data_IF_949529289753
#
_entry.id   IF_949529289753
#
_cell.length_a   1.000
_cell.length_b   1.000
_cell.length_c   1.000
_cell.angle_alpha   90.00
_cell.angle_beta   90.00
_cell.angle_gamma   90.00
#
_symmetry.space_group_name_H-M   'P 1'
#
loop_
_entity.id
_entity.type
_entity.pdbx_description
1 polymer ?
#
# COMPACT_ATOMS: atom_id res chain seq x y z
N UNK A 1 16.93 23.85 14.58
CA UNK A 1 15.86 23.12 13.14
C UNK A 1 16.97 22.44 12.68
N UNK A 2 16.80 21.11 13.39
CA UNK A 2 17.69 20.10 12.48
C UNK A 2 16.83 19.29 11.52
N UNK A 3 17.93 19.18 10.33
CA UNK A 3 17.15 19.00 8.86
C UNK A 3 17.35 17.42 9.11
N UNK A 4 16.73 16.59 9.25
CA UNK A 4 17.38 15.52 9.17
C UNK A 4 17.24 15.11 7.67
N UNK A 5 18.29 15.08 7.21
CA UNK A 5 18.39 14.65 5.57
C UNK A 5 18.41 13.46 5.39
N UNK A 6 17.32 12.67 4.65
CA UNK A 6 17.44 11.34 4.14
C UNK A 6 18.62 11.38 3.49
N UNK A 7 19.24 10.07 3.58
CA UNK A 7 20.20 9.37 2.85
C UNK A 7 19.97 8.60 1.83
N UNK A 8 20.09 8.49 0.72
CA UNK A 8 19.88 7.99 -0.07
C UNK A 8 20.92 7.14 -1.34
N UNK A 9 20.98 5.86 -1.17
CA UNK A 9 22.18 4.78 -1.02
C UNK A 9 21.42 3.91 -2.17
N UNK A 10 22.12 3.41 -3.30
CA UNK A 10 22.55 2.68 -4.29
C UNK A 10 21.55 2.91 -5.80
N UNK A 11 21.98 2.67 -7.09
CA UNK A 11 21.43 2.40 -8.05
C UNK A 11 21.90 0.51 -8.54
N UNK A 12 20.54 0.57 -9.32
CA UNK A 12 20.80 -1.20 -10.02
C UNK A 12 20.65 -1.13 -11.10
N UNK A 13 21.26 -1.67 -12.18
CA UNK A 13 21.67 -1.90 -13.78
C UNK A 13 20.27 -1.97 -14.60
N UNK A 14 20.56 -1.54 -15.99
CA UNK A 14 20.15 -0.87 -16.93
C UNK A 14 18.79 -1.70 -17.30
N UNK A 15 17.99 -2.85 -16.83
CA UNK A 15 17.09 -3.37 -17.38
C UNK A 15 15.55 -3.45 -16.16
N UNK A 16 15.89 -2.67 -14.70
CA UNK A 16 15.11 -2.65 -14.19
C UNK A 16 15.13 -1.37 -13.24
N UNK A 17 13.63 -1.05 -13.40
CA UNK A 17 13.32 0.07 -12.69
C UNK A 17 14.13 0.12 -11.06
N UNK A 18 14.78 1.26 -11.27
CA UNK A 18 15.64 1.48 -9.53
C UNK A 18 14.86 2.42 -8.78
N UNK A 19 14.88 2.72 -7.56
CA UNK A 19 14.21 3.29 -6.98
C UNK A 19 15.44 4.05 -5.56
N UNK A 20 15.85 4.75 -5.26
CA UNK A 20 15.76 5.14 -4.37
C UNK A 20 15.41 5.08 -2.63
N UNK A 21 16.23 4.06 -1.65
CA UNK A 21 15.84 3.92 -1.08
C UNK A 21 16.21 4.32 0.27
N UNK A 22 15.16 4.43 1.72
CA UNK A 22 15.32 5.21 2.63
C UNK A 22 15.41 4.02 4.01
N UNK A 23 15.61 4.25 5.08
CA UNK A 23 15.26 3.39 6.25
C UNK A 23 14.40 4.43 7.14
N UNK A 24 13.47 4.02 7.73
CA UNK A 24 12.78 4.44 8.20
C UNK A 24 11.26 4.03 9.24
N UNK A 25 11.48 3.89 10.40
CA UNK A 25 10.58 3.44 11.61
C UNK A 25 10.87 1.90 11.11
N UNK A 26 10.27 0.85 12.54
CA UNK A 26 10.93 -0.65 12.49
C UNK A 26 9.32 -1.23 12.62
N UNK A 27 9.16 -2.74 12.24
CA UNK A 27 8.30 -3.01 12.17
C UNK A 27 8.48 -4.61 13.33
N UNK A 28 7.96 -5.35 13.88
CA UNK A 28 8.01 -6.63 14.28
C UNK A 28 9.53 -6.62 14.94
N UNK A 29 10.20 -5.89 15.08
CA UNK A 29 11.94 -5.96 15.49
C UNK A 29 13.04 -5.93 14.04
N UNK A 30 12.23 -5.12 13.01
CA UNK A 30 12.68 -4.89 11.89
C UNK A 30 12.76 -3.89 11.23
N UNK A 31 13.70 -3.10 10.80
CA UNK A 31 13.90 -1.86 10.30
C UNK A 31 12.86 -2.09 9.12
N UNK A 32 12.60 -1.10 8.81
CA UNK A 32 11.77 -0.92 7.33
C UNK A 32 12.55 -0.06 6.31
N UNK A 33 12.45 -0.74 5.36
CA UNK A 33 13.44 -0.20 3.97
C UNK A 33 12.32 0.36 2.88
N UNK A 34 12.21 1.88 2.66
CA UNK A 34 11.24 2.20 1.91
C UNK A 34 11.55 2.30 0.70
N UNK A 35 11.16 2.41 -0.62
CA UNK A 35 11.17 3.08 -1.82
C UNK A 35 10.25 4.40 -2.02
N UNK A 36 11.55 5.26 -2.93
CA UNK A 36 11.52 6.44 -3.07
C UNK A 36 10.31 6.41 -4.26
N UNK A 37 8.80 6.84 -4.51
CA UNK A 37 8.44 6.66 -5.82
C UNK A 37 8.43 8.20 -6.32
N UNK A 38 8.15 9.15 -5.55
CA UNK A 38 8.08 10.66 -6.07
C UNK A 38 8.23 11.48 -4.76
N UNK A 39 8.96 12.60 -5.56
CA UNK A 39 9.15 13.98 -4.59
C UNK A 39 7.80 14.90 -5.24
N UNK A 40 7.31 15.75 -4.75
CA UNK A 40 6.11 16.66 -4.67
C UNK A 40 6.17 17.66 -3.87
N UNK A 41 6.25 18.86 -3.64
CA UNK A 41 5.97 20.07 -3.06
C UNK A 41 6.78 19.70 -1.65
N UNK A 42 8.07 19.35 -1.63
CA UNK A 42 8.98 18.43 -0.46
C UNK A 42 8.80 18.08 0.46
N UNK A 43 7.68 16.94 0.06
CA UNK A 43 7.51 15.88 0.46
C UNK A 43 7.37 14.56 0.03
N UNK A 44 8.24 13.44 0.15
CA UNK A 44 8.51 12.32 -0.55
C UNK A 44 7.47 10.84 -0.49
N UNK A 45 6.95 10.61 -1.20
CA UNK A 45 5.71 9.61 -1.59
C UNK A 45 7.01 7.97 -1.14
N UNK A 46 6.67 7.55 -0.15
CA UNK A 46 7.69 6.19 0.41
C UNK A 46 6.40 4.93 0.17
N UNK A 47 6.95 3.79 -0.30
CA UNK A 47 6.38 2.45 -0.05
C UNK A 47 7.13 1.57 -0.11
N UNK A 48 7.03 0.47 1.01
CA UNK A 48 7.48 -0.71 1.73
C UNK A 48 8.04 -1.01 0.76
N UNK A 49 9.51 -1.60 0.52
CA UNK A 49 10.42 -2.53 -0.06
C UNK A 49 9.46 -3.96 0.12
N UNK A 50 9.29 -3.98 1.22
CA UNK A 50 8.72 -5.66 1.34
C UNK A 50 7.50 -5.06 1.87
N UNK A 51 6.56 -6.29 2.03
CA UNK A 51 5.28 -7.01 2.18
C UNK A 51 5.42 -7.19 3.90
N UNK A 52 5.04 -5.92 4.69
CA UNK A 52 5.21 -6.01 6.22
C UNK A 52 4.53 -6.89 6.87
N UNK A 53 2.92 -7.17 6.26
CA UNK A 53 2.19 -8.10 6.98
C UNK A 53 1.15 -8.40 5.92
N UNK A 54 -0.34 -9.38 7.14
CA UNK A 54 -1.28 -9.54 6.12
C UNK A 54 -2.56 -9.55 6.69
N UNK A 55 -2.94 -8.20 6.41
CA UNK A 55 -4.37 -7.87 6.84
C UNK A 55 -5.27 -7.55 5.98
N UNK A 56 -6.19 -8.16 6.85
CA UNK A 56 -8.11 -8.21 5.55
C UNK A 56 -8.20 -6.63 5.08
N UNK A 57 -8.07 -6.46 3.93
CA UNK A 57 -8.91 -5.13 3.59
C UNK A 57 -9.84 -4.85 4.35
N UNK A 58 -10.93 -5.67 4.27
CA UNK A 58 -12.46 -5.41 5.42
C UNK A 58 -12.38 -6.25 6.25
N UNK A 59 -12.55 -6.65 7.69
CA UNK A 59 -13.01 -7.89 8.44
C UNK A 59 -14.04 -8.14 8.56
N UNK A 60 -14.97 -6.79 8.52
CA UNK A 60 -16.43 -6.73 8.47
C UNK A 60 -16.98 -7.29 6.97
N UNK A 61 -16.11 -7.73 6.14
CA UNK A 61 -17.09 -8.22 5.07
C UNK A 61 -17.20 -10.22 5.54
N UNK A 62 -18.27 -10.43 5.02
CA UNK A 62 -18.72 -11.84 5.08
C UNK A 62 -17.54 -12.55 4.34
N UNK A 63 -17.01 -13.35 4.79
CA UNK A 63 -16.61 -14.35 4.26
C UNK A 63 -16.71 -14.76 3.02
N UNK A 64 -15.99 -15.08 1.77
CA UNK A 64 -16.79 -15.37 0.59
C UNK A 64 -16.69 -16.86 0.45
N UNK A 65 -18.23 -17.27 0.60
CA UNK A 65 -18.34 -18.27 0.31
C UNK A 65 -19.01 -19.05 -0.94
N UNK A 66 -17.76 -19.48 -2.03
CA UNK A 66 -18.11 -19.95 -3.47
C UNK A 66 -19.27 -20.20 -3.25
N UNK A 67 -20.76 -20.22 -3.65
CA UNK A 67 -22.17 -21.06 -4.14
C UNK A 67 -22.51 -20.54 -5.32
N UNK A 68 -22.48 -21.06 -6.33
CA UNK A 68 -22.69 -20.94 -7.94
C UNK A 68 -24.24 -20.65 -7.28
N UNK A 69 -24.98 -20.58 -6.90
CA UNK A 69 -26.39 -20.57 -6.46
C UNK A 69 -26.89 -19.40 -5.77
N UNK A 70 -26.27 -18.71 -5.36
CA UNK A 70 -26.76 -17.08 -4.57
C UNK A 70 -25.63 -16.41 -4.65
N UNK A 71 -25.88 -15.30 -5.80
CA UNK A 71 -24.86 -13.98 -5.67
C UNK A 71 -25.35 -13.14 -4.45
N UNK A 72 -24.47 -13.47 -3.41
CA UNK A 72 -24.74 -12.55 -1.96
C UNK A 72 -24.35 -11.32 -3.19
N UNK A 73 -25.07 -10.04 -2.30
CA UNK A 73 -24.80 -8.30 -2.96
C UNK A 73 -23.65 -8.37 -2.22
N UNK A 74 -22.64 -8.10 -3.23
CA UNK A 74 -20.95 -7.80 -2.31
C UNK A 74 -21.38 -6.55 -1.49
N UNK A 75 -21.08 -6.46 -0.38
CA UNK A 75 -20.94 -5.19 0.44
C UNK A 75 -19.75 -3.91 -0.48
N UNK A 76 -20.25 -3.07 -0.86
CA UNK A 76 -19.30 -2.10 -1.33
C UNK A 76 -17.68 -1.94 -0.57
N UNK A 77 -17.07 -1.98 -0.52
CA UNK A 77 -16.12 -1.79 0.30
C UNK A 77 -14.95 -0.86 0.10
N UNK A 78 -15.71 0.19 1.05
CA UNK A 78 -14.74 1.94 0.20
C UNK A 78 -13.30 1.70 1.08
N UNK A 79 -12.27 2.45 0.86
CA UNK A 79 -11.22 2.89 1.50
C UNK A 79 -11.69 3.67 2.91
N UNK A 80 -12.66 4.78 2.64
CA UNK A 80 -12.55 5.54 3.40
C UNK A 80 -13.51 4.66 5.12
N UNK A 81 -13.60 3.53 4.58
CA UNK A 81 -14.44 2.74 5.99
C UNK A 81 -13.79 1.40 5.93
N UNK A 82 -12.79 1.34 5.13
CA UNK A 82 -12.02 -0.30 5.42
C UNK A 82 -11.59 -0.35 6.51
N UNK A 83 -11.60 -1.73 7.49
CA UNK A 83 -10.59 -1.54 8.35
C UNK A 83 -9.08 -1.69 8.12
N UNK A 84 -8.70 -2.02 7.35
CA UNK A 84 -7.25 -1.90 6.78
C UNK A 84 -7.28 -0.32 7.39
N UNK A 85 -7.29 0.69 6.58
CA UNK A 85 -7.43 2.04 6.61
C UNK A 85 -7.56 2.32 7.99
N UNK A 86 -7.89 1.86 9.02
CA UNK A 86 -7.94 2.11 10.29
C UNK A 86 -6.95 1.65 11.23
N UNK A 87 -6.88 0.22 10.95
CA UNK A 87 -5.52 0.23 11.42
C UNK A 87 -3.67 -0.14 10.82
N UNK A 88 -3.81 0.82 9.40
CA UNK A 88 -2.54 1.53 8.95
C UNK A 88 -2.41 2.95 9.61
N UNK A 89 -3.68 3.46 10.29
CA UNK A 89 -3.45 5.00 10.76
C UNK A 89 -3.57 5.02 12.08
N UNK A 90 -3.66 3.95 13.09
CA UNK A 90 -3.62 3.44 14.37
C UNK A 90 -2.50 2.26 14.56
N UNK A 91 -3.06 1.12 14.93
CA UNK A 91 -1.61 0.29 15.40
C UNK A 91 -0.82 0.27 14.52
N UNK A 92 -0.83 0.06 13.19
CA UNK A 92 0.19 0.22 12.00
C UNK A 92 1.11 0.96 12.57
N UNK A 93 0.63 2.70 12.82
CA UNK A 93 1.34 3.79 12.85
C UNK A 93 2.18 3.99 14.67
N UNK A 94 1.53 3.23 15.01
CA UNK A 94 1.98 3.35 16.37
C UNK A 94 2.46 2.49 16.58
N UNK A 95 2.99 0.81 16.23
CA UNK A 95 3.66 0.05 16.28
C UNK A 95 5.10 0.05 15.51
N UNK A 96 5.24 0.72 14.46
CA UNK A 96 6.13 0.86 13.40
C UNK A 96 7.04 1.94 13.58
N UNK A 97 6.39 3.57 14.02
CA UNK A 97 7.20 4.76 14.14
C UNK A 97 6.96 5.34 15.84
N UNK A 98 8.16 5.81 16.27
CA UNK A 98 8.26 6.68 17.39
C UNK A 98 7.63 7.80 17.17
N UNK A 99 7.24 8.59 17.84
CA UNK A 99 6.22 9.71 18.07
C UNK A 99 6.84 11.02 17.15
N UNK A 100 8.41 11.05 17.04
CA UNK A 100 9.21 12.03 16.50
C UNK A 100 8.66 11.35 14.89
N UNK A 101 9.10 10.22 14.74
CA UNK A 101 8.62 9.84 13.63
C UNK A 101 7.34 10.14 12.49
N UNK A 102 6.28 9.89 13.64
CA UNK A 102 4.84 10.00 13.56
C UNK A 102 4.76 11.63 12.92
N UNK A 103 5.38 12.55 14.03
CA UNK A 103 5.34 13.84 13.11
C UNK A 103 5.99 14.02 12.10
N UNK A 104 6.72 13.78 11.28
CA UNK A 104 7.60 13.73 10.03
C UNK A 104 6.52 12.89 9.27
N UNK A 105 5.37 12.74 9.36
CA UNK A 105 5.15 11.46 7.95
C UNK A 105 4.17 12.80 8.06
N UNK A 106 3.92 12.95 6.77
CA UNK A 106 2.85 14.28 6.08
C UNK A 106 1.29 13.17 6.02
N UNK A 107 0.48 14.12 6.44
CA UNK A 107 -1.11 13.70 6.68
C UNK A 107 -1.47 14.40 5.03
N UNK A 108 -1.83 13.50 4.11
CA UNK A 108 -2.18 14.03 2.39
C UNK A 108 -3.35 13.25 2.43
N UNK A 109 -3.94 14.13 1.73
CA UNK A 109 -5.56 13.93 1.24
C UNK A 109 -5.24 13.42 -0.21
N UNK A 110 -6.29 12.18 0.44
CA UNK A 110 -6.51 10.92 -0.72
C UNK A 110 -7.35 11.57 -1.94
N UNK A 111 -7.29 11.77 -2.94
CA UNK A 111 -8.16 12.57 -4.07
C UNK A 111 -8.82 11.00 -4.77
N UNK A 112 -8.52 10.20 -4.62
CA UNK A 112 -9.15 8.98 -5.55
C UNK A 112 -9.29 8.03 -5.22
N UNK A 113 -10.69 7.58 -5.14
CA UNK A 113 -11.11 6.54 -4.67
C UNK A 113 -11.93 5.33 -5.71
N UNK A 114 -12.07 5.87 -6.77
CA UNK A 114 -12.51 4.82 -8.06
C UNK A 114 -11.79 3.84 -8.68
N UNK A 115 -10.39 3.92 -8.63
CA UNK A 115 -8.94 3.02 -8.94
C UNK A 115 -9.26 2.00 -8.08
N UNK A 116 -9.75 1.62 -7.09
CA UNK A 116 -9.62 0.61 -6.48
C UNK A 116 -10.44 -0.94 -7.01
N UNK A 117 -11.11 -0.66 -8.43
CA UNK A 117 -11.57 -1.42 -8.78
C UNK A 117 -11.38 -2.64 -9.52
N UNK A 118 -11.13 -3.73 -9.42
CA UNK A 118 -11.96 -5.10 -10.75
C UNK A 118 -10.56 -5.10 -11.78
N UNK A 119 -10.06 -6.41 -12.13
CA UNK A 119 -8.88 -7.12 -12.81
C UNK A 119 -9.74 -6.84 -14.37
N UNK A 120 -11.05 -6.45 -14.58
CA UNK A 120 -11.51 -6.53 -15.55
C UNK A 120 -11.71 -5.09 -16.40
N UNK A 121 -11.26 -4.45 -17.56
CA UNK A 121 -10.75 -3.33 -18.38
C UNK A 121 -12.45 -2.53 -18.25
N UNK A 122 -13.56 -3.21 -18.27
CA UNK A 122 -15.06 -3.28 -18.22
C UNK A 122 -15.72 -2.11 -17.26
N UNK A 123 -14.99 -1.93 -16.32
CA UNK A 123 -15.56 -1.32 -14.81
C UNK A 123 -14.91 0.05 -14.86
N UNK A 124 -13.95 0.57 -15.49
CA UNK A 124 -13.40 1.90 -16.19
C UNK A 124 -14.91 2.77 -15.87
N UNK A 125 -15.69 2.39 -16.07
CA UNK A 125 -16.59 3.01 -17.42
C UNK A 125 -18.14 3.07 -16.07
N UNK A 126 -17.94 2.19 -14.88
CA UNK A 126 -19.35 1.78 -14.38
C UNK A 126 -19.05 3.16 -13.55
N UNK A 127 -20.85 4.36 -13.47
CA UNK A 127 -20.71 5.12 -12.90
C UNK A 127 -21.38 4.86 -11.12
N UNK A 128 -21.61 3.32 -11.12
CA UNK A 128 -22.22 3.36 -9.78
C UNK A 128 -21.11 3.16 -8.72
N UNK A 129 -19.61 3.39 -9.31
CA UNK A 129 -18.84 3.21 -8.50
C UNK A 129 -18.80 4.50 -7.82
N UNK A 130 -18.81 4.65 -6.53
CA UNK A 130 -19.04 5.94 -6.25
C UNK A 130 -17.84 6.84 -5.42
N UNK A 131 -17.25 7.27 -5.82
CA UNK A 131 -16.14 8.17 -5.14
C UNK A 131 -16.44 8.41 -3.95
N UNK A 132 -15.56 7.60 -2.86
CA UNK A 132 -15.56 7.52 -1.87
C UNK A 132 -15.23 9.27 -1.34
N UNK A 133 -15.84 10.30 -0.39
CA UNK A 133 -15.10 11.30 -0.08
C UNK A 133 -14.14 10.83 0.30
N UNK A 134 -12.61 12.07 -0.52
CA UNK A 134 -11.03 11.93 0.00
C UNK A 134 -10.94 11.81 1.50
N UNK A 135 -10.09 11.10 2.15
CA UNK A 135 -9.50 11.15 3.30
C UNK A 135 -8.42 12.04 3.40
N UNK A 136 -7.86 12.05 4.86
CA UNK A 136 -6.34 12.51 5.34
C UNK A 136 -5.91 11.62 6.02
N UNK A 137 -4.63 10.77 5.46
CA UNK A 137 -4.06 9.55 6.01
C UNK A 137 -2.83 10.09 5.95
N UNK A 138 -1.91 9.22 6.96
CA UNK A 138 -0.43 9.29 6.96
C UNK A 138 0.21 8.09 6.53
N UNK A 139 -0.55 7.06 6.64
CA UNK A 139 -0.53 5.22 5.97
C UNK A 139 -1.31 5.34 5.01
N UNK A 140 -1.22 4.64 3.91
CA UNK A 140 -2.73 4.45 2.99
C UNK A 140 -1.83 3.43 2.06
N UNK A 141 -2.85 2.94 1.17
CA UNK A 141 -2.50 2.15 0.06
C UNK A 141 -2.49 2.68 -0.95
N UNK A 142 -1.63 2.46 -1.82
CA UNK A 142 -1.51 2.81 -3.32
C UNK A 142 -3.10 2.43 -4.47
N UNK A 143 -3.30 3.82 -4.84
CA UNK A 143 -4.59 3.08 -6.17
C UNK A 143 -3.56 2.37 -7.10
N UNK A 144 -4.89 1.75 -7.84
CA UNK A 144 -4.17 1.01 -9.18
C UNK A 144 -3.33 2.15 -9.75
N UNK A 145 -3.81 3.72 -10.24
CA UNK A 145 -3.86 4.40 -11.02
C UNK A 145 -1.93 4.86 -10.89
N UNK A 146 -2.13 5.02 -9.33
CA UNK A 146 -1.04 5.21 -9.12
C UNK A 146 0.17 3.57 -8.72
N UNK A 147 0.12 2.82 -8.66
CA UNK A 147 0.99 1.50 -8.94
C UNK A 147 1.07 1.59 -10.61
N UNK A 148 0.25 2.16 -11.60
CA UNK A 148 0.52 2.00 -12.26
C UNK A 148 1.55 2.99 -13.46
N UNK A 149 1.46 4.27 -12.67
CA UNK A 149 2.01 5.68 -12.78
C UNK A 149 3.73 4.95 -12.50
N UNK A 150 3.71 4.52 -11.01
CA UNK A 150 4.81 4.86 -10.50
C UNK A 150 5.91 3.24 -10.80
N UNK A 151 5.60 2.39 -10.99
CA UNK A 151 5.98 1.29 -11.60
C UNK A 151 6.02 1.23 -13.11
N UNK A 152 7.20 0.88 -13.93
CA UNK A 152 7.20 0.36 -14.98
C UNK A 152 6.45 -0.98 -16.19
N UNK A 153 6.63 -1.99 -14.85
CA UNK A 153 5.80 -3.64 -15.21
C UNK A 153 5.78 -4.07 -14.07
N UNK A 154 5.11 -5.19 -14.50
CA UNK A 154 4.53 -6.31 -13.12
C UNK A 154 5.97 -6.63 -12.67
N UNK A 155 6.60 -6.53 -12.87
CA UNK A 155 8.23 -6.95 -12.49
C UNK A 155 8.60 -5.99 -11.12
N UNK A 156 8.36 -4.68 -11.59
CA UNK A 156 8.95 -3.43 -10.83
C UNK A 156 7.85 -3.36 -9.87
N UNK A 157 6.45 -4.38 -10.12
CA UNK A 157 5.49 -4.44 -8.19
C UNK A 157 5.72 -5.53 -7.53
N UNK A 158 6.63 -6.51 -7.97
CA UNK A 158 7.11 -7.81 -7.08
C UNK A 158 7.50 -7.08 -6.02
N UNK A 159 7.07 -7.40 -4.63
CA UNK A 159 7.58 -7.21 -2.91
C UNK A 159 7.80 -8.43 -3.02
N UNK A 160 8.81 -8.86 -1.80
CA UNK A 160 9.25 -10.00 -1.53
C UNK A 160 8.61 -9.62 0.20
N UNK A 161 7.97 -11.11 1.04
CA UNK A 161 7.42 -10.75 2.19
C UNK A 161 8.42 -10.75 3.21
N UNK A 162 8.34 -10.09 4.20
CA UNK A 162 9.26 -10.15 5.69
C UNK A 162 8.64 -11.96 5.92
N UNK A 163 9.53 -11.91 6.90
CA UNK A 163 9.91 -13.36 7.71
C UNK A 163 8.09 -13.47 8.96
N UNK A 164 8.06 -12.47 8.99
CA UNK A 164 6.79 -12.20 10.27
C UNK A 164 5.63 -11.95 9.08
N UNK A 165 5.98 -11.80 7.88
CA UNK A 165 4.65 -11.53 7.33
C UNK A 165 3.82 -12.80 6.73
N UNK A 166 5.16 -13.37 6.35
CA UNK A 166 4.62 -15.15 5.62
C UNK A 166 3.95 -15.97 6.93
N UNK A 167 4.74 -15.65 8.09
CA UNK A 167 4.15 -16.02 9.62
C UNK A 167 2.40 -15.55 9.57
N UNK A 168 2.34 -14.58 8.97
CA UNK A 168 0.60 -13.94 9.38
C UNK A 168 -0.16 -14.59 8.05
N UNK A 169 0.48 -15.36 6.75
CA UNK A 169 0.24 -15.80 6.08
C UNK A 169 -0.51 -15.23 4.35
N UNK A 170 0.76 -14.55 4.11
CA UNK A 170 1.02 -13.46 3.30
C UNK A 170 1.28 -15.51 2.40
N UNK A 171 0.46 -15.17 1.14
CA UNK A 171 1.13 -16.22 0.24
C UNK A 171 2.16 -16.06 -0.68
N UNK A 172 3.19 -16.69 -0.47
CA UNK A 172 4.60 -16.46 -1.18
C UNK A 172 4.52 -17.52 -2.43
N UNK A 173 4.00 -16.78 -3.46
CA UNK A 173 3.77 -17.57 -4.91
C UNK A 173 5.34 -18.23 -5.53
N UNK A 174 5.48 -19.23 -6.41
CA UNK A 174 6.44 -19.31 -6.86
C UNK A 174 6.23 -18.44 -8.12
N UNK A 175 7.23 -17.78 -8.84
CA UNK A 175 6.92 -16.98 -9.93
C UNK A 175 6.61 -17.48 -11.20
N UNK A 176 5.64 -17.68 -11.57
CA UNK A 176 5.35 -18.48 -13.14
C UNK A 176 6.04 -17.15 -14.12
N UNK A 177 7.21 -18.17 -14.55
CA UNK A 177 7.88 -17.83 -15.81
C UNK A 177 6.93 -17.96 -16.80
N UNK A 178 6.03 -16.85 -17.17
CA UNK A 178 5.21 -16.76 -18.22
C UNK A 178 5.64 -15.37 -18.99
#
# INVERSE_FOLDING_TARGET
GDNTQLAFTGANTADEQSFDTVTFGSYQGQDITWLALAEENGKTLLISESVLDAVPYDNTAEPYQWSVQSPRPQKDVEWATSSIRTWLNGEFLNAAFSAEEQGAIAATTLSDTKNNVSHTAATAADPSVHAAEGTTDQVFLLSLAEAKRYFANNAARVAHPTDYAVRQGVYVGVASND
#
